data_IF_923766241887
#
_entry.id   IF_923766241887
#
_cell.length_a   1.000
_cell.length_b   1.000
_cell.length_c   1.000
_cell.angle_alpha   90.00
_cell.angle_beta   90.00
_cell.angle_gamma   90.00
#
_symmetry.space_group_name_H-M   'P 1'
#
loop_
_entity.id
_entity.type
_entity.pdbx_description
1 polymer ?
#
# COMPACT_ATOMS: atom_id res chain seq x y z
N UNK A 1 -19.87 7.61 9.83
CA UNK A 1 -19.68 6.44 9.12
C UNK A 1 -18.52 5.54 9.84
N UNK A 2 -18.79 4.18 9.57
CA UNK A 2 -17.79 2.74 10.56
C UNK A 2 -16.82 3.37 9.23
N UNK A 3 -15.47 2.89 9.98
CA UNK A 3 -14.44 3.17 8.95
C UNK A 3 -13.90 1.88 8.40
N UNK A 4 -13.76 2.31 6.74
CA UNK A 4 -13.19 1.52 5.66
C UNK A 4 -12.07 0.53 5.93
N UNK A 5 -11.90 -0.61 5.67
CA UNK A 5 -10.69 -1.33 5.79
C UNK A 5 -10.02 -1.34 4.38
N UNK A 6 -8.88 -0.51 4.31
CA UNK A 6 -8.20 0.07 3.06
C UNK A 6 -7.29 -0.94 2.84
N UNK A 7 -6.68 -1.50 1.43
CA UNK A 7 -5.46 -2.18 1.42
C UNK A 7 -4.92 -0.96 0.56
N UNK A 8 -3.38 -1.26 1.00
CA UNK A 8 -2.64 0.15 -0.02
C UNK A 8 -1.42 -0.64 -0.29
N UNK A 9 -0.42 -0.34 -1.27
CA UNK A 9 1.37 -0.32 -1.31
C UNK A 9 2.37 0.68 -0.53
N UNK A 10 3.30 0.49 -0.29
CA UNK A 10 4.13 1.51 0.41
C UNK A 10 5.30 1.99 -1.02
N UNK A 11 4.50 2.47 -1.66
CA UNK A 11 5.21 3.57 -3.07
C UNK A 11 5.67 4.81 -2.77
N UNK A 12 4.94 5.51 -1.60
CA UNK A 12 5.34 6.62 -1.13
C UNK A 12 4.79 6.87 0.55
N UNK A 13 5.77 6.85 1.42
CA UNK A 13 4.66 7.08 2.79
C UNK A 13 4.04 8.58 3.05
N UNK A 14 4.32 9.24 2.28
CA UNK A 14 3.80 10.55 2.47
C UNK A 14 2.23 10.61 2.00
N UNK A 15 2.59 9.61 1.08
CA UNK A 15 0.63 9.40 1.02
C UNK A 15 0.05 8.67 1.80
N UNK A 16 0.88 7.47 2.34
CA UNK A 16 0.03 6.93 3.45
C UNK A 16 0.03 7.66 4.40
N UNK A 17 0.70 8.49 4.83
CA UNK A 17 0.95 8.86 6.13
C UNK A 17 -1.18 10.47 5.84
N UNK A 18 -0.62 10.83 4.31
CA UNK A 18 -1.98 11.66 4.14
C UNK A 18 -3.12 10.86 4.36
N UNK A 19 -3.53 9.51 3.70
CA UNK A 19 -4.52 8.79 3.83
C UNK A 19 -4.76 8.15 5.29
N UNK A 20 -3.77 8.38 5.91
CA UNK A 20 -4.26 7.89 7.41
C UNK A 20 -4.52 8.80 7.79
N UNK A 21 -4.76 10.10 7.57
CA UNK A 21 -5.62 11.13 8.43
C UNK A 21 -7.51 10.79 8.01
N UNK A 22 -7.67 10.26 7.36
CA UNK A 22 -8.90 9.89 6.69
C UNK A 22 -9.29 9.30 7.76
N UNK A 23 -8.32 8.37 9.12
CA UNK A 23 -9.24 7.49 9.90
C UNK A 23 -9.70 6.94 9.69
N UNK A 24 -9.50 6.12 7.97
CA UNK A 24 -10.02 4.48 8.05
C UNK A 24 -8.71 3.63 8.69
N UNK A 25 -9.17 2.66 8.39
CA UNK A 25 -8.21 1.32 8.79
C UNK A 25 -7.15 0.85 7.46
N UNK A 26 -6.32 0.77 7.44
CA UNK A 26 -5.28 0.82 6.25
C UNK A 26 -4.54 -0.29 6.54
N UNK A 27 -4.06 -1.29 5.46
CA UNK A 27 -3.23 -2.40 5.52
C UNK A 27 -2.20 -2.31 4.23
N UNK A 28 -1.25 -1.63 5.16
CA UNK A 28 -0.20 -1.64 3.65
C UNK A 28 0.87 -2.56 3.68
N UNK A 29 0.56 -3.13 2.25
CA UNK A 29 2.42 -3.54 2.32
C UNK A 29 3.22 -3.23 1.54
N UNK A 30 4.43 -3.27 2.51
CA UNK A 30 5.76 -2.66 2.41
C UNK A 30 6.48 -2.68 0.56
N UNK A 31 6.88 -2.21 0.31
CA UNK A 31 8.17 -2.32 -0.96
C UNK A 31 9.34 -1.75 -1.05
N UNK A 32 10.26 -2.46 -1.94
CA UNK A 32 11.40 -1.94 -2.29
C UNK A 32 11.26 -0.68 -2.75
N UNK A 33 11.78 0.45 -2.75
CA UNK A 33 11.90 1.47 -3.17
C UNK A 33 13.22 2.30 -3.62
N UNK A 34 13.70 2.33 -4.96
CA UNK A 34 14.63 3.51 -5.10
C UNK A 34 15.93 2.99 -4.58
N UNK A 35 16.22 1.65 -4.24
CA UNK A 35 17.37 1.70 -3.13
C UNK A 35 17.54 1.11 -1.74
N UNK A 36 16.23 1.71 -1.22
CA UNK A 36 16.10 1.23 0.01
C UNK A 36 14.96 0.24 0.11
N UNK A 37 15.10 -0.20 1.21
CA UNK A 37 13.96 -1.63 1.48
C UNK A 37 12.90 -1.24 2.74
N UNK A 38 11.80 -0.73 2.69
CA UNK A 38 10.46 -0.38 2.93
C UNK A 38 10.72 0.91 3.86
N UNK A 39 9.88 1.11 4.76
CA UNK A 39 9.75 1.82 5.28
C UNK A 39 10.58 3.00 6.14
N UNK A 40 10.70 4.33 5.60
CA UNK A 40 11.95 4.55 6.38
C UNK A 40 11.36 5.58 7.22
N UNK A 41 11.10 4.77 9.00
CA UNK A 41 10.80 4.93 10.06
C UNK A 41 11.72 6.23 10.63
N UNK A 42 13.05 6.59 10.00
CA UNK A 42 13.81 7.48 10.84
C UNK A 42 13.36 8.80 10.20
N UNK A 43 12.63 9.31 8.93
CA UNK A 43 12.25 10.37 8.20
C UNK A 43 10.39 10.47 8.99
N UNK A 44 9.61 9.31 8.70
CA UNK A 44 8.63 9.47 9.18
C UNK A 44 8.07 7.85 10.44
N UNK A 45 7.07 8.37 10.73
CA UNK A 45 7.02 7.06 11.84
C UNK A 45 5.49 6.50 11.28
N UNK A 46 4.84 5.22 11.12
CA UNK A 46 3.84 4.76 10.54
C UNK A 46 2.79 5.16 11.45
N UNK A 47 1.65 5.46 11.39
CA UNK A 47 0.75 5.57 11.49
C UNK A 47 0.15 5.12 12.47
N UNK A 48 -0.52 5.29 13.43
CA UNK A 48 -1.41 4.24 14.41
C UNK A 48 -2.52 3.25 13.66
N UNK A 49 -3.15 3.80 12.73
CA UNK A 49 -4.34 3.30 11.97
C UNK A 49 -3.43 2.42 10.60
N UNK A 50 -2.14 2.39 10.56
CA UNK A 50 -1.67 1.58 9.44
C UNK A 50 -1.38 0.63 10.22
N UNK A 51 -1.70 -1.03 9.45
CA UNK A 51 -0.81 -2.32 9.74
C UNK A 51 -0.21 -2.32 8.91
N UNK A 52 1.20 -2.12 8.91
CA UNK A 52 2.54 -2.42 7.70
C UNK A 52 2.77 -3.27 7.93
N UNK A 53 2.89 -4.61 6.61
CA UNK A 53 2.83 -5.48 6.31
C UNK A 53 4.34 -5.75 5.45
N UNK A 54 5.52 -6.60 5.94
CA UNK A 54 6.95 -6.91 5.40
C UNK A 54 6.60 -7.30 4.55
N UNK A 55 7.99 -6.66 2.91
CA UNK A 55 7.74 -7.15 1.88
C UNK A 55 7.95 -8.37 1.60
N UNK A 56 6.87 -9.06 0.43
CA UNK A 56 6.55 -10.37 0.48
C UNK A 56 5.55 -10.90 0.70
N UNK A 57 4.27 -9.80 1.22
CA UNK A 57 3.25 -10.19 1.87
C UNK A 57 2.32 -10.11 0.92
N UNK A 58 2.36 -9.71 -0.42
CA UNK A 58 1.62 -9.61 -1.27
C UNK A 58 0.93 -10.61 -1.64
N UNK A 59 1.26 -12.20 -1.84
CA UNK A 59 0.43 -13.51 -2.24
C UNK A 59 -0.57 -13.36 -0.88
N UNK A 60 -0.79 -13.58 0.88
CA UNK A 60 -1.41 -13.35 1.59
C UNK A 60 -2.37 -12.20 1.39
N UNK A 61 -2.22 -10.93 1.44
CA UNK A 61 -2.94 -9.82 1.44
C UNK A 61 -3.91 -10.33 -0.13
N UNK A 62 -3.75 -11.11 -1.20
CA UNK A 62 -4.21 -11.08 -2.22
C UNK A 62 -5.25 -12.00 -2.02
N UNK A 63 -5.03 -13.13 -1.45
CA UNK A 63 -5.93 -13.91 -0.57
C UNK A 63 -7.12 -14.08 -0.01
N UNK A 64 -6.85 -12.61 1.13
CA UNK A 64 -7.55 -11.98 1.94
C UNK A 64 -8.39 -11.20 1.19
N UNK A 65 -7.75 -10.23 0.03
CA UNK A 65 -8.67 -9.31 -0.87
C UNK A 65 -9.48 -10.23 -1.50
N UNK A 66 -9.14 -11.35 -1.54
CA UNK A 66 -10.28 -12.42 -2.70
C UNK A 66 -11.50 -12.79 -1.92
N UNK A 67 -11.03 -13.28 -0.59
CA UNK A 67 -12.20 -13.49 0.65
C UNK A 67 -13.18 -12.06 1.15
N UNK A 68 -12.56 -10.88 0.83
CA UNK A 68 -13.41 -9.68 0.82
C UNK A 68 -13.03 -9.15 1.80
N UNK A 69 -11.46 -9.61 2.70
CA UNK A 69 -11.35 -8.53 3.84
C UNK A 69 -10.71 -7.19 3.98
N UNK A 70 -10.92 -6.62 2.68
CA UNK A 70 -10.94 -5.41 2.55
C UNK A 70 -12.31 -5.06 1.63
N UNK A 71 -12.51 -3.24 1.72
CA UNK A 71 -13.94 -2.65 1.51
C UNK A 71 -13.08 -2.10 -0.10
N UNK A 72 -12.09 -1.69 0.33
CA UNK A 72 -11.25 -0.58 -1.09
C UNK A 72 -9.59 -1.25 -1.13
N UNK A 73 -9.54 -1.32 -1.94
CA UNK A 73 -7.97 -1.40 -2.66
C UNK A 73 -7.42 -0.22 -3.71
N UNK A 74 -6.34 0.53 -2.93
CA UNK A 74 -5.92 2.13 -2.97
C UNK A 74 -4.43 1.96 -3.90
N UNK A 75 -4.35 1.73 -5.35
CA UNK A 75 -3.54 1.16 -5.94
C UNK A 75 -3.01 2.91 -7.02
N UNK A 76 -1.57 3.08 -5.97
CA UNK A 76 -0.70 4.16 -6.49
C UNK A 76 0.48 3.56 -7.96
N UNK A 77 -0.27 4.65 -8.92
CA UNK A 77 1.00 4.20 -9.89
C UNK A 77 2.17 5.11 -10.13
N UNK A 78 3.09 4.74 -10.00
CA UNK A 78 4.52 5.26 -9.99
C UNK A 78 4.79 5.62 -11.61
N UNK A 79 4.51 6.14 -12.27
CA UNK A 79 4.50 6.16 -13.87
C UNK A 79 6.04 6.00 -14.21
N UNK A 80 7.00 4.67 -13.83
CA UNK A 80 7.81 4.27 -14.88
C UNK A 80 7.50 2.95 -15.11
N UNK A 81 7.53 2.62 -16.85
CA UNK A 81 7.25 1.91 -17.69
C UNK A 81 7.16 0.62 -17.16
N UNK A 82 5.81 -0.28 -16.87
CA UNK A 82 5.51 -0.95 -17.06
C UNK A 82 5.55 -2.08 -17.96
N UNK A 83 6.20 -3.67 -17.80
CA UNK A 83 6.28 -4.44 -18.81
C UNK A 83 5.32 -4.47 -19.29
N UNK A 84 3.96 -4.21 -19.06
CA UNK A 84 3.02 -4.68 -19.76
C UNK A 84 2.73 -3.22 -20.41
N UNK A 85 3.44 -2.73 -20.78
CA UNK A 85 3.26 -2.18 -22.24
C UNK A 85 2.22 -2.56 -22.88
N UNK A 86 1.21 -2.37 -23.64
CA UNK A 86 0.39 -2.70 -24.67
C UNK A 86 1.33 -2.85 -26.00
N UNK A 87 1.49 -3.89 -26.04
CA UNK A 87 1.66 -4.29 -27.62
C UNK A 87 0.98 -3.06 -28.73
N UNK A 88 1.19 -2.06 -28.98
CA UNK A 88 0.76 -1.35 -30.25
C UNK A 88 0.79 -2.07 -31.14
N UNK A 89 -0.06 -3.51 -32.21
CA UNK A 89 -0.31 -3.72 -32.96
C UNK A 89 -1.73 -3.87 -33.51
#
# INVERSE_FOLDING_TARGET
MAPLRVLTFNWHEAYVCLLARTGHAFTVVDKHNGGHAGWLRGTRPVPANVDLLPIGSEGMVREEALRGAFDIAVCHKRSGRTPWGSRGG
#
